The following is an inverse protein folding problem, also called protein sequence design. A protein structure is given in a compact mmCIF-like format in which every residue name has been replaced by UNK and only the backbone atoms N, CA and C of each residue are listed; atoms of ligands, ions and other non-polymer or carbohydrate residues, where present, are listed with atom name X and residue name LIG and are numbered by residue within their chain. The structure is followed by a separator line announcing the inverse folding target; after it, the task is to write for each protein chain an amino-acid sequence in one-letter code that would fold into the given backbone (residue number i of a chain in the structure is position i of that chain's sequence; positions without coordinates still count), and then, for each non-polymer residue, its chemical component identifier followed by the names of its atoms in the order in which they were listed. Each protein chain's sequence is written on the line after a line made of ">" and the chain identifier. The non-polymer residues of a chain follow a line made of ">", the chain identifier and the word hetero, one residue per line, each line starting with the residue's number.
data_IF_510496641744
#
_entry.id   IF_510496641744
#
_cell.length_a   1.000
_cell.length_b   1.000
_cell.length_c   1.000
_cell.angle_alpha   90.00
_cell.angle_beta   90.00
_cell.angle_gamma   90.00
#
_symmetry.space_group_name_H-M   'P 1'
#
loop_
_entity.id
_entity.type
_entity.pdbx_description
1 polymer ?
#
# COMPACT_ATOMS: atom_id res chain seq x y z
N UNK A 1 13.26 10.15 26.60
CA UNK A 1 13.48 9.32 25.34
C UNK A 1 12.11 8.87 24.82
N UNK A 2 10.79 8.59 25.46
CA UNK A 2 9.74 8.30 24.83
C UNK A 2 8.66 9.61 23.99
N UNK A 3 9.06 10.95 25.34
CA UNK A 3 9.30 12.22 24.83
C UNK A 3 9.53 13.14 23.67
N UNK A 4 10.56 12.79 23.36
CA UNK A 4 11.35 13.44 22.05
C UNK A 4 10.56 12.71 20.81
N UNK A 5 9.80 11.20 20.91
CA UNK A 5 9.89 10.41 19.75
C UNK A 5 8.51 10.88 19.62
N UNK A 6 7.13 11.30 20.67
CA UNK A 6 6.63 12.50 20.48
C UNK A 6 6.07 13.95 19.88
N UNK A 7 7.57 14.68 20.27
CA UNK A 7 7.39 15.84 19.65
C UNK A 7 8.08 15.81 18.19
N UNK A 8 8.82 15.06 17.66
CA UNK A 8 9.02 14.87 16.36
C UNK A 8 7.86 14.41 15.52
N UNK A 9 6.57 13.46 16.32
CA UNK A 9 5.43 13.11 15.64
C UNK A 9 4.55 14.22 15.47
N UNK A 10 4.53 15.22 16.30
CA UNK A 10 3.77 16.70 16.43
C UNK A 10 4.10 17.23 15.19
N UNK A 11 5.43 17.37 14.43
CA UNK A 11 6.25 18.11 13.69
C UNK A 11 5.20 18.10 11.97
N UNK A 12 4.63 16.38 12.27
CA UNK A 12 4.18 15.43 10.85
C UNK A 12 2.96 15.68 10.46
N UNK A 13 2.53 16.73 11.97
CA UNK A 13 0.57 17.22 11.18
C UNK A 13 0.57 18.37 10.62
N UNK A 14 1.28 18.76 9.96
CA UNK A 14 1.61 20.24 9.66
C UNK A 14 0.65 20.43 8.28
N UNK A 15 1.62 19.52 7.19
CA UNK A 15 0.96 19.45 5.61
C UNK A 15 0.84 17.72 5.26
N UNK A 16 -0.38 18.02 4.56
CA UNK A 16 -0.73 16.93 3.93
C UNK A 16 0.02 16.43 2.47
N UNK A 17 1.26 16.86 2.34
CA UNK A 17 2.28 16.98 1.56
C UNK A 17 3.19 15.70 2.30
N UNK A 18 3.61 15.82 3.86
CA UNK A 18 4.49 14.79 4.04
C UNK A 18 3.76 13.73 3.96
N UNK A 19 2.43 13.40 4.33
CA UNK A 19 1.85 12.03 4.47
C UNK A 19 1.96 11.86 2.91
N UNK A 20 1.70 12.30 1.90
CA UNK A 20 2.15 11.76 0.70
C UNK A 20 3.68 11.60 0.34
N UNK A 21 4.42 12.28 0.19
CA UNK A 21 5.71 12.05 0.18
C UNK A 21 6.58 11.04 1.40
N UNK A 22 5.72 10.71 2.28
CA UNK A 22 6.18 9.60 3.35
C UNK A 22 5.65 8.46 2.99
N UNK A 23 4.62 8.66 2.20
CA UNK A 23 3.78 7.02 1.71
C UNK A 23 4.77 6.67 0.26
N UNK A 24 5.34 7.57 -0.83
CA UNK A 24 6.32 7.29 -1.66
C UNK A 24 7.40 6.95 -1.44
N UNK A 25 8.15 7.29 -0.34
CA UNK A 25 9.77 7.10 0.32
C UNK A 25 9.03 5.79 1.51
N UNK A 26 8.01 5.25 1.92
CA UNK A 26 7.94 4.08 2.43
C UNK A 26 7.77 2.87 0.92
N UNK A 27 6.78 3.11 0.41
CA UNK A 27 7.16 2.19 -1.22
C UNK A 27 8.18 2.29 -1.69
N UNK A 28 9.10 2.83 -1.53
CA UNK A 28 10.59 3.00 -1.92
C UNK A 28 11.28 1.99 -0.59
N UNK A 29 10.86 2.05 0.20
CA UNK A 29 11.89 1.65 1.22
C UNK A 29 11.37 0.20 1.68
N UNK A 30 10.06 -0.52 1.45
CA UNK A 30 9.96 -1.66 1.40
C UNK A 30 10.40 -2.50 0.32
N UNK A 31 11.62 -1.68 -0.89
CA UNK A 31 12.43 -2.55 -2.14
C UNK A 31 13.44 -3.07 -0.85
N UNK A 32 13.89 -2.16 0.12
CA UNK A 32 15.06 -2.62 0.77
C UNK A 32 15.46 -3.27 1.81
N UNK A 33 13.77 -3.21 2.61
CA UNK A 33 13.61 -3.74 4.09
C UNK A 33 13.16 -5.12 3.78
N UNK A 34 13.73 -5.98 4.23
CA UNK A 34 12.50 -6.98 3.89
C UNK A 34 11.43 -7.44 4.80
N UNK A 35 10.25 -7.53 4.47
CA UNK A 35 8.68 -7.59 5.09
C UNK A 35 8.29 -8.95 5.28
N UNK A 36 8.16 -9.56 6.40
CA UNK A 36 8.03 -10.78 7.13
C UNK A 36 6.55 -11.24 6.17
N UNK A 37 6.29 -12.52 5.65
CA UNK A 37 5.22 -13.04 5.11
C UNK A 37 3.54 -12.40 5.29
N UNK A 38 3.91 -13.10 6.65
CA UNK A 38 2.46 -12.79 7.01
C UNK A 38 1.93 -11.27 6.83
N UNK A 39 2.88 -10.03 7.17
CA UNK A 39 2.44 -8.95 6.92
C UNK A 39 2.67 -8.56 5.46
N UNK A 40 3.08 -9.16 4.34
CA UNK A 40 2.93 -8.90 3.15
C UNK A 40 1.09 -9.18 2.53
N UNK A 41 1.01 -10.61 3.31
CA UNK A 41 -0.64 -11.28 2.81
C UNK A 41 -1.40 -10.34 3.45
N UNK A 42 -1.23 -9.45 4.77
CA UNK A 42 -2.02 -8.48 5.06
C UNK A 42 -2.19 -6.91 4.15
N UNK A 43 -1.08 -6.65 4.16
CA UNK A 43 -0.92 -5.61 2.90
C UNK A 43 -1.08 -5.74 1.34
N UNK A 44 -1.59 -7.02 0.72
CA UNK A 44 -1.86 -7.51 -0.05
C UNK A 44 -4.25 -7.73 -0.08
N UNK A 45 -4.35 -7.84 1.16
CA UNK A 45 -5.33 -8.07 1.45
C UNK A 45 -6.44 -6.20 1.54
N UNK A 46 -5.63 -5.81 2.03
CA UNK A 46 -5.82 -4.33 2.07
C UNK A 46 -5.34 -3.61 0.65
N UNK A 47 -5.04 -4.18 -0.28
CA UNK A 47 -4.54 -3.61 -1.58
C UNK A 47 -6.18 -3.73 -2.12
N UNK A 48 -6.13 -4.86 -2.13
CA UNK A 48 -7.28 -5.57 -2.59
C UNK A 48 -8.62 -4.73 -2.65
N UNK A 49 -8.91 -4.72 -0.68
CA UNK A 49 -10.00 -4.26 -0.16
C UNK A 49 -10.04 -1.98 -0.77
N UNK A 50 -9.07 -1.90 -0.69
CA UNK A 50 -8.98 0.16 -1.21
C UNK A 50 -9.04 -0.28 -2.52
N UNK A 51 -9.06 -1.33 -3.39
CA UNK A 51 -9.04 -0.94 -4.83
C UNK A 51 -10.96 -1.61 -5.70
N UNK A 52 -11.39 -2.08 -4.30
CA UNK A 52 -12.83 -2.54 -4.43
C UNK A 52 -13.41 -1.32 -3.65
N UNK A 53 -13.35 -0.51 -2.62
CA UNK A 53 -13.53 0.84 -2.30
C UNK A 53 -13.77 1.85 -3.22
N UNK A 54 -12.38 2.19 -3.72
CA UNK A 54 -12.15 3.17 -4.84
C UNK A 54 -12.92 2.80 -6.05
N UNK A 55 -13.43 1.75 -6.83
CA UNK A 55 -14.56 1.25 -7.80
C UNK A 55 -15.61 1.85 -7.59
N UNK A 56 -16.04 1.28 -6.22
CA UNK A 56 -17.42 1.48 -5.82
C UNK A 56 -17.24 3.36 -5.57
N UNK A 57 -17.00 3.97 -4.76
CA UNK A 57 -16.70 5.21 -5.00
C UNK A 57 -16.85 5.77 -6.53
N UNK A 58 -16.21 5.39 -7.48
CA UNK A 58 -16.23 6.00 -8.84
C UNK A 58 -17.78 5.49 -9.35
N UNK A 59 -18.41 4.71 -8.96
CA UNK A 59 -19.95 4.11 -9.59
C UNK A 59 -20.43 5.08 -8.87
N UNK A 60 -20.10 5.49 -7.68
CA UNK A 60 -21.08 6.68 -7.03
C UNK A 60 -20.78 7.96 -7.30
N UNK A 61 -19.64 8.76 -7.66
CA UNK A 61 -19.83 9.85 -8.05
C UNK A 61 -20.76 10.53 -8.53
N UNK A 62 -20.71 11.59 -8.51
CA UNK A 62 -22.30 12.90 -9.00
C UNK A 62 -21.61 14.01 -10.16
N UNK A 63 -20.64 14.35 -9.47
CA UNK A 63 -20.24 15.59 -9.93
C UNK A 63 -18.65 15.69 -10.64
N UNK A 64 -18.40 16.25 -11.11
CA UNK A 64 -16.98 16.34 -11.78
C UNK A 64 -16.08 16.93 -10.86
N UNK A 65 -16.44 17.84 -10.05
CA UNK A 65 -15.37 18.46 -9.31
C UNK A 65 -15.15 17.19 -8.18
N UNK A 66 -15.88 16.02 -7.69
CA UNK A 66 -14.68 15.45 -6.88
C UNK A 66 -13.76 14.19 -7.87
N UNK A 67 -13.96 14.33 -9.37
CA UNK A 67 -12.69 14.12 -9.88
C UNK A 67 -11.65 14.82 -9.80
N UNK A 68 -11.64 15.69 -9.56
CA UNK A 68 -9.87 16.19 -9.03
C UNK A 68 -9.10 15.76 -8.14
N UNK A 69 -9.95 15.15 -6.99
CA UNK A 69 -9.03 14.26 -5.78
C UNK A 69 -8.77 13.13 -6.10
N UNK A 70 -9.34 12.30 -7.37
CA UNK A 70 -9.31 11.34 -7.57
C UNK A 70 -7.59 10.79 -8.28
N UNK A 71 -6.88 11.49 -9.17
CA UNK A 71 -5.58 11.64 -9.94
C UNK A 71 -4.67 11.41 -8.67
N UNK A 72 -4.58 11.85 -7.77
CA UNK A 72 -3.54 11.95 -6.54
C UNK A 72 -4.15 10.50 -5.73
N UNK A 73 -5.32 10.31 -5.68
CA UNK A 73 -5.36 9.43 -4.91
C UNK A 73 -5.54 8.19 -5.71
N UNK A 74 -5.32 7.99 -7.03
CA UNK A 74 -4.96 6.80 -7.67
C UNK A 74 -3.33 6.45 -8.38
N UNK A 75 -2.58 7.55 -8.23
CA UNK A 75 -1.19 7.68 -7.82
C UNK A 75 -0.62 7.36 -7.05
N UNK A 76 -1.67 7.47 -5.52
CA UNK A 76 -1.31 7.35 -4.19
C UNK A 76 -1.19 5.34 -4.28
N UNK A 77 -2.38 5.13 -4.22
CA UNK A 77 -2.55 3.90 -4.10
C UNK A 77 -1.78 2.89 -5.80
N UNK A 78 -1.59 3.38 -6.96
CA UNK A 78 -0.95 2.60 -7.53
C UNK A 78 1.06 2.41 -7.02
N UNK A 79 1.65 3.08 -6.32
CA UNK A 79 2.15 3.31 -5.89
C UNK A 79 2.61 2.35 -4.72
N UNK A 80 1.69 2.47 -3.84
CA UNK A 80 1.41 1.33 -2.91
C UNK A 80 1.25 -0.20 -3.55
N UNK A 81 0.61 -0.59 -4.77
CA UNK A 81 0.68 -2.01 -5.66
C UNK A 81 1.86 -1.85 -5.82
N UNK A 82 2.87 -0.97 -6.61
CA UNK A 82 4.09 -1.03 -6.94
C UNK A 82 5.13 -1.97 -5.80
N UNK A 83 4.98 -0.77 -4.43
CA UNK A 83 5.88 -1.32 -3.37
C UNK A 83 5.76 -3.01 -2.72
N UNK A 84 4.15 -3.23 -2.91
CA UNK A 84 4.04 -4.43 -2.73
C UNK A 84 4.32 -5.74 -3.71
N UNK A 85 4.18 -5.70 -5.00
CA UNK A 85 4.46 -6.01 -5.95
C UNK A 85 6.34 -6.72 -6.10
N UNK A 86 6.68 -5.25 -5.76
CA UNK A 86 8.60 -5.83 -5.36
C UNK A 86 8.68 -6.47 -4.12
N UNK A 87 8.08 -6.39 -3.13
CA UNK A 87 8.24 -6.74 -1.75
C UNK A 87 7.64 -8.65 -2.20
N UNK A 88 6.72 -8.69 -2.78
CA UNK A 88 6.11 -10.33 -3.04
C UNK A 88 7.65 -10.86 -4.44
N UNK A 89 7.83 -10.43 -5.07
CA UNK A 89 8.74 -11.04 -6.16
C UNK A 89 10.16 -11.35 -5.05
N UNK A 90 10.67 -10.39 -4.58
CA UNK A 90 11.31 -10.85 -3.68
C UNK A 90 10.93 -11.57 -2.84
N UNK A 91 10.10 -12.17 -1.92
CA UNK A 91 9.92 -13.35 -0.97
C UNK A 91 9.88 -14.21 -2.13
N UNK A 92 9.33 -14.59 -3.16
CA UNK A 92 8.88 -15.48 -3.85
C UNK A 92 10.42 -16.21 -4.57
N UNK A 93 11.28 -14.91 -4.70
CA UNK A 93 12.41 -15.32 -5.38
C UNK A 93 13.52 -15.58 -4.39
N UNK A 94 13.67 -15.20 -3.33
CA UNK A 94 14.55 -15.36 -2.02
C UNK A 94 14.22 -16.83 -1.32
N UNK A 95 13.04 -16.68 -0.80
CA UNK A 95 12.20 -17.18 0.64
C UNK A 95 11.72 -18.64 -0.31
N UNK A 96 11.07 -18.71 -1.27
CA UNK A 96 10.18 -19.67 -1.92
C UNK A 96 8.73 -19.21 -1.49
N UNK A 97 8.52 -18.58 -0.10
CA UNK A 97 7.00 -18.32 0.30
C UNK A 97 6.67 -16.52 -0.11
N UNK A 98 5.77 -16.52 -0.43
CA UNK A 98 5.08 -14.95 -0.61
C UNK A 98 4.03 -14.79 0.44
N UNK A 99 3.96 -15.75 1.65
CA UNK A 99 2.70 -15.59 2.57
C UNK A 99 1.62 -16.15 2.02
N UNK A 100 0.87 -16.71 2.59
CA UNK A 100 -0.39 -17.53 2.59
C UNK A 100 -1.57 -16.46 1.64
N UNK A 101 -1.77 -15.63 1.61
CA UNK A 101 -2.88 -14.81 0.70
C UNK A 101 -2.11 -15.17 -0.86
N UNK A 102 -0.96 -15.37 -1.09
CA UNK A 102 -0.71 -15.44 -2.65
C UNK A 102 -0.44 -16.85 -3.04
N UNK A 103 0.10 -17.60 -1.73
CA UNK A 103 -0.48 -18.70 -2.22
C UNK A 103 -1.83 -19.25 -2.56
N UNK A 104 -2.46 -18.80 -1.49
CA UNK A 104 -4.36 -19.57 -1.41
C UNK A 104 -4.63 -18.85 -3.05
N UNK A 105 -4.38 -17.76 -3.64
CA UNK A 105 -4.38 -17.53 -4.90
C UNK A 105 -4.33 -18.27 -5.85
N UNK A 106 -3.22 -18.25 -5.85
CA UNK A 106 -2.17 -19.57 -6.87
C UNK A 106 -2.88 -20.83 -6.69
N UNK A 107 -3.40 -21.31 -6.00
CA UNK A 107 -3.90 -22.72 -5.77
C UNK A 107 -5.20 -22.51 -6.44
N UNK A 108 -5.60 -21.50 -6.22
CA UNK A 108 -7.24 -21.30 -6.34
C UNK A 108 -7.75 -20.73 -8.18
N UNK A 109 -6.82 -19.99 -8.42
CA UNK A 109 -6.50 -19.54 -9.86
C UNK A 109 -6.04 -20.10 -10.67
N UNK A 110 -4.63 -20.88 -10.46
CA UNK A 110 -4.06 -21.57 -11.67
C UNK A 110 -4.49 -22.95 -11.73
N UNK A 111 -4.84 -23.35 -10.71
CA UNK A 111 -5.28 -25.24 -10.70
C UNK A 111 -6.61 -25.46 -10.23
#
# INVERSE_FOLDING_TARGET
>A
MFEQIKEKLSSLKGNSDLGFVGGLFLAIFLLVVPVHKDLLSLLLVISIAISLLILLTIIYLKDPSEFSVFPTLLLAVTLYRLGLNVASTRLILLDGDAGGVIEAFGSFVVR
#
